data_IF_252701718164
#
_entry.id   IF_252701718164
#
_cell.length_a   1.000
_cell.length_b   1.000
_cell.length_c   1.000
_cell.angle_alpha   90.00
_cell.angle_beta   90.00
_cell.angle_gamma   90.00
#
_symmetry.space_group_name_H-M   'P 1'
#
loop_
_entity.id
_entity.type
_entity.pdbx_description
1 polymer ?
#
# COMPACT_ATOMS: atom_id res chain seq x y z
N UNK A 1 6.59 10.57 -10.34
CA UNK A 1 7.85 9.93 -9.06
C UNK A 1 8.76 8.95 -9.64
N UNK A 2 7.72 7.95 -9.02
CA UNK A 2 8.28 6.21 -9.23
C UNK A 2 7.87 6.01 -10.26
N UNK A 3 7.00 6.33 -11.07
CA UNK A 3 6.87 5.49 -12.60
C UNK A 3 8.02 6.13 -13.41
N UNK A 4 8.77 7.28 -13.19
CA UNK A 4 9.88 8.03 -14.21
C UNK A 4 11.40 7.76 -13.91
N UNK A 5 11.31 7.84 -12.31
CA UNK A 5 12.72 7.58 -11.50
C UNK A 5 12.94 6.22 -11.19
N UNK A 6 11.61 5.43 -10.57
CA UNK A 6 11.65 4.54 -9.69
C UNK A 6 12.13 5.23 -8.18
N UNK A 7 12.57 4.07 -7.51
CA UNK A 7 13.53 4.49 -6.30
C UNK A 7 12.44 4.15 -5.08
N UNK A 8 12.54 4.34 -3.73
CA UNK A 8 11.52 4.89 -3.23
C UNK A 8 10.98 5.72 -2.45
N UNK A 9 9.26 5.68 -2.43
CA UNK A 9 8.65 6.76 -1.78
C UNK A 9 8.46 6.08 -0.58
N UNK A 10 8.41 6.87 0.93
CA UNK A 10 8.33 6.91 2.21
C UNK A 10 7.67 7.71 3.00
N UNK A 11 6.97 8.25 3.91
CA UNK A 11 6.62 8.67 4.82
C UNK A 11 7.56 9.53 5.47
N UNK A 12 7.84 10.73 6.03
CA UNK A 12 8.35 11.26 6.36
C UNK A 12 8.89 11.08 8.11
N UNK A 13 7.97 10.13 8.56
CA UNK A 13 8.17 9.42 9.93
C UNK A 13 7.90 8.24 10.08
N UNK A 14 8.53 7.93 8.66
CA UNK A 14 9.53 6.48 8.62
C UNK A 14 10.92 6.28 8.88
N UNK A 15 10.99 5.36 9.70
CA UNK A 15 12.14 4.66 10.53
C UNK A 15 12.94 3.47 9.79
N UNK A 16 13.67 3.74 8.38
CA UNK A 16 14.62 2.36 8.65
C UNK A 16 14.94 1.41 8.84
N UNK A 17 14.80 0.35 9.41
CA UNK A 17 15.26 -0.58 10.10
C UNK A 17 16.47 -1.52 9.65
N UNK A 18 16.33 -2.04 8.32
CA UNK A 18 16.96 -2.44 7.57
C UNK A 18 17.08 -1.70 5.86
N UNK A 19 18.76 -1.77 5.74
CA UNK A 19 18.80 -1.06 4.26
C UNK A 19 17.97 -1.61 3.07
N UNK A 20 17.48 -0.46 2.09
CA UNK A 20 16.94 -0.99 1.11
C UNK A 20 17.31 -2.34 0.26
N UNK A 21 18.68 -2.62 0.12
CA UNK A 21 18.98 -3.85 -0.66
C UNK A 21 18.84 -4.93 0.12
N UNK A 22 18.52 -4.91 1.35
CA UNK A 22 17.72 -6.21 1.88
C UNK A 22 16.21 -6.40 2.22
N UNK A 23 15.40 -5.49 1.14
CA UNK A 23 13.90 -5.41 1.15
C UNK A 23 13.22 -6.73 0.14
N UNK A 24 14.62 -7.13 -0.40
CA UNK A 24 13.68 -7.96 -1.39
C UNK A 24 15.31 -9.35 -0.85
N UNK A 25 14.02 -10.30 -0.64
CA UNK A 25 14.94 -11.42 -0.32
C UNK A 25 15.74 -12.35 -1.18
N UNK A 26 16.60 -12.41 -1.47
CA UNK A 26 17.32 -13.06 -2.84
C UNK A 26 17.02 -13.75 -3.58
N UNK A 27 16.57 -14.82 -3.33
CA UNK A 27 15.53 -15.40 -4.33
C UNK A 27 14.46 -14.91 -5.32
N UNK A 28 14.19 -13.26 -5.36
CA UNK A 28 13.12 -12.40 -5.62
C UNK A 28 14.20 -11.59 -6.54
N UNK A 29 15.68 -10.82 -6.17
CA UNK A 29 16.05 -9.57 -6.37
C UNK A 29 15.80 -9.16 -7.71
N UNK A 30 16.20 -10.66 -8.44
CA UNK A 30 16.10 -10.41 -10.29
C UNK A 30 14.77 -10.63 -10.95
N UNK A 31 13.26 -9.84 -10.35
CA UNK A 31 12.45 -10.73 -10.68
C UNK A 31 11.38 -9.11 -10.09
N UNK A 32 11.31 -9.06 -8.98
CA UNK A 32 10.85 -7.84 -8.24
C UNK A 32 10.78 -6.56 -8.84
N UNK A 33 9.97 -6.07 -9.47
CA UNK A 33 10.15 -4.62 -9.54
C UNK A 33 9.35 -3.56 -8.97
N UNK A 34 8.48 -4.39 -8.29
CA UNK A 34 7.85 -3.31 -7.34
C UNK A 34 7.78 -4.10 -5.69
N UNK A 35 7.60 -3.63 -4.86
CA UNK A 35 7.51 -4.17 -3.21
C UNK A 35 6.68 -3.20 -2.71
N UNK A 36 5.42 -3.75 -1.88
CA UNK A 36 4.05 -3.51 -1.27
C UNK A 36 4.04 -4.00 0.06
N UNK A 37 4.06 -3.70 0.90
CA UNK A 37 3.80 -4.71 2.05
C UNK A 37 2.17 -4.13 2.46
N UNK A 38 1.87 -5.69 3.36
CA UNK A 38 0.61 -5.04 4.06
C UNK A 38 0.49 -4.12 5.53
N UNK A 39 -1.27 -3.20 5.62
CA UNK A 39 -1.14 -2.04 5.80
C UNK A 39 -2.09 -2.67 7.23
N UNK A 40 -3.39 -3.30 6.20
CA UNK A 40 -4.24 -3.58 7.60
C UNK A 40 -4.98 -5.07 6.70
N UNK A 41 -4.89 -6.26 7.52
CA UNK A 41 -5.22 -7.46 7.91
C UNK A 41 -6.51 -7.90 8.88
N UNK A 42 -7.96 -7.96 8.16
CA UNK A 42 -8.75 -8.01 9.27
C UNK A 42 -9.09 -9.79 9.62
N UNK A 43 -8.20 -10.10 10.36
CA UNK A 43 -8.06 -11.60 10.60
C UNK A 43 -8.90 -11.83 12.20
N UNK A 44 -9.08 -11.17 12.92
CA UNK A 44 -10.81 -11.10 14.03
C UNK A 44 -11.89 -10.44 14.05
N UNK A 45 -12.49 -10.23 12.35
CA UNK A 45 -13.61 -9.76 12.53
C UNK A 45 -14.09 -8.55 12.94
N UNK A 46 -13.40 -7.99 13.72
CA UNK A 46 -13.16 -6.51 14.02
C UNK A 46 -13.04 -5.13 12.40
N UNK A 47 -14.28 -4.49 12.81
CA UNK A 47 -14.31 -3.38 11.62
C UNK A 47 -13.16 -2.50 11.99
N UNK A 48 -12.48 -1.81 10.91
CA UNK A 48 -11.31 -0.25 11.36
C UNK A 48 -12.33 0.48 10.54
N UNK A 49 -13.43 1.31 10.91
CA UNK A 49 -14.93 2.45 10.76
C UNK A 49 -14.20 2.87 9.25
N UNK A 50 -12.50 3.53 9.05
CA UNK A 50 -12.38 3.97 8.01
C UNK A 50 -11.76 3.27 6.91
N UNK A 51 -11.87 1.91 6.76
CA UNK A 51 -11.63 0.80 5.46
C UNK A 51 -12.37 -0.06 5.23
N UNK A 52 -12.43 0.67 3.59
CA UNK A 52 -13.77 -0.55 3.26
C UNK A 52 -13.38 -1.84 2.72
N UNK A 53 -12.09 -1.77 2.88
CA UNK A 53 -11.49 -3.36 2.26
C UNK A 53 -11.27 -4.24 3.98
N UNK A 54 -11.33 -5.47 3.32
CA UNK A 54 -10.63 -6.57 4.56
C UNK A 54 -9.23 -6.75 4.57
N UNK A 55 -8.86 -6.47 3.31
CA UNK A 55 -7.01 -6.10 3.38
C UNK A 55 -6.42 -4.55 2.40
N UNK A 56 -5.55 -4.28 2.90
CA UNK A 56 -5.32 -2.76 2.68
C UNK A 56 -3.76 -3.02 2.29
N UNK A 57 -3.19 -2.72 0.85
CA UNK A 57 -1.82 -2.22 0.61
C UNK A 57 -1.56 -1.53 1.21
N UNK A 58 0.09 -1.21 2.01
CA UNK A 58 0.57 0.23 2.02
C UNK A 58 0.98 0.85 1.15
N UNK A 59 0.39 1.89 1.19
CA UNK A 59 0.87 3.36 0.34
C UNK A 59 1.74 4.34 1.08
N UNK A 60 1.94 4.05 2.55
CA UNK A 60 2.93 5.12 3.41
C UNK A 60 4.00 5.02 2.98
N UNK A 61 4.66 3.82 2.04
CA UNK A 61 6.06 3.35 1.53
C UNK A 61 5.64 2.02 0.33
N UNK A 62 6.64 2.49 -0.50
CA UNK A 62 6.57 1.63 -2.04
C UNK A 62 7.83 2.14 -2.29
N UNK A 63 8.48 0.48 -2.39
CA UNK A 63 9.91 0.60 -3.64
C UNK A 63 9.43 0.12 -4.99
N UNK A 64 10.45 0.63 -5.83
CA UNK A 64 9.64 0.59 -7.34
C UNK A 64 11.18 0.62 -8.67
N UNK A 65 10.88 -0.13 -9.69
CA UNK A 65 11.57 0.11 -10.73
C UNK A 65 11.10 0.92 -11.80
N UNK A 66 11.61 2.55 -12.15
CA UNK A 66 11.49 3.17 -13.80
C UNK A 66 10.34 2.22 -14.17
N UNK A 67 9.23 2.63 -14.91
CA UNK A 67 8.06 2.54 -15.89
C UNK A 67 7.37 1.29 -15.59
N UNK A 68 7.03 0.89 -14.20
CA UNK A 68 6.23 -0.02 -13.92
C UNK A 68 4.42 0.26 -14.28
N UNK A 69 3.87 -0.77 -14.97
CA UNK A 69 2.54 -0.14 -14.88
C UNK A 69 1.74 0.06 -14.36
N UNK A 70 1.62 -0.19 -12.95
CA UNK A 70 1.16 -0.12 -12.03
C UNK A 70 0.88 1.54 -11.40
N UNK A 71 1.95 2.02 -11.73
CA UNK A 71 1.63 3.46 -11.57
C UNK A 71 1.10 4.11 -12.62
N UNK A 72 1.01 3.85 -13.56
CA UNK A 72 0.13 4.45 -14.80
C UNK A 72 -1.31 4.38 -14.07
N UNK A 73 -1.68 3.14 -14.26
CA UNK A 73 -2.78 3.08 -13.90
C UNK A 73 -3.58 3.48 -12.75
N UNK A 74 -2.97 3.55 -11.48
CA UNK A 74 -3.07 5.00 -10.22
C UNK A 74 -3.19 5.90 -10.69
N UNK A 75 -2.39 6.56 -11.45
CA UNK A 75 -2.47 8.19 -12.01
C UNK A 75 -3.56 8.21 -13.20
N UNK A 76 -3.93 7.16 -13.81
CA UNK A 76 -4.71 7.41 -14.80
C UNK A 76 -6.62 7.39 -13.86
N UNK A 77 -6.28 6.15 -12.81
CA UNK A 77 -7.64 6.22 -11.90
C UNK A 77 -7.82 7.56 -11.10
N UNK A 78 -7.05 8.50 -10.79
CA UNK A 78 -6.65 9.30 -10.17
C UNK A 78 -7.04 10.44 -10.64
N UNK A 79 -6.55 10.67 -11.97
CA UNK A 79 -7.50 11.67 -12.97
C UNK A 79 -9.13 11.37 -13.27
N UNK A 80 -9.26 10.67 -13.35
CA UNK A 80 -10.42 10.16 -13.80
C UNK A 80 -11.18 10.10 -12.52
N UNK A 81 -11.13 9.75 -11.46
CA UNK A 81 -12.06 9.72 -10.55
C UNK A 81 -11.95 11.36 -9.98
N UNK A 82 -11.19 12.50 -10.41
CA UNK A 82 -11.49 14.01 -9.96
C UNK A 82 -12.14 14.20 -10.74
N UNK A 83 -11.77 14.03 -11.99
CA UNK A 83 -12.86 14.55 -13.40
C UNK A 83 -14.44 13.92 -12.74
N UNK A 84 -14.66 13.06 -12.78
CA UNK A 84 -16.09 12.59 -11.88
C UNK A 84 -16.75 13.81 -10.78
N UNK A 85 -15.50 13.85 -9.84
CA UNK A 85 -16.07 14.73 -8.39
C UNK A 85 -16.35 15.91 -9.25
N UNK A 86 -16.01 16.75 -10.28
CA UNK A 86 -15.62 17.70 -10.51
C UNK A 86 -17.17 17.81 -10.97
N UNK A 87 -17.46 16.98 -12.06
CA UNK A 87 -18.35 17.08 -12.46
C UNK A 87 -19.72 16.80 -11.50
N UNK A 88 -19.48 15.64 -10.96
CA UNK A 88 -20.37 15.58 -9.37
C UNK A 88 -21.26 16.60 -8.66
N UNK A 89 -19.90 17.46 -8.72
CA UNK A 89 -19.98 18.67 -7.66
C UNK A 89 -20.13 20.12 -8.68
N UNK A 90 -20.55 19.88 -10.04
CA UNK A 90 -20.79 20.84 -10.94
C UNK A 90 -19.61 21.92 -10.92
N UNK A 91 -18.51 21.17 -10.79
CA UNK A 91 -17.43 22.57 -10.39
C UNK A 91 -15.92 22.02 -11.46
N UNK A 92 -15.19 22.83 -11.68
CA UNK A 92 -14.01 22.63 -12.30
C UNK A 92 -13.35 22.16 -11.13
N UNK A 93 -11.71 21.35 -11.97
CA UNK A 93 -10.56 20.55 -10.91
C UNK A 93 -10.00 21.63 -9.62
N UNK A 94 -10.09 23.54 -10.57
CA UNK A 94 -9.19 24.10 -9.62
C UNK A 94 -10.11 24.56 -8.68
N UNK A 95 -11.49 24.04 -8.49
CA UNK A 95 -12.10 24.48 -7.50
C UNK A 95 -12.97 23.56 -6.98
N UNK A 96 -12.30 22.49 -7.17
CA UNK A 96 -12.72 21.03 -6.42
C UNK A 96 -12.39 21.25 -5.17
N UNK A 97 -13.59 21.09 -3.90
CA UNK A 97 -12.78 21.05 -2.76
C UNK A 97 -13.40 19.43 -2.41
N UNK A 98 -12.48 18.74 -1.56
CA UNK A 98 -12.95 17.26 -1.60
C UNK A 98 -12.86 17.05 -0.16
N UNK A 99 -14.07 16.21 -0.12
CA UNK A 99 -14.21 15.55 1.81
C UNK A 99 -13.37 15.09 1.95
N UNK A 100 -12.83 14.37 2.99
CA UNK A 100 -11.82 13.46 3.30
C UNK A 100 -11.64 11.76 2.73
N UNK A 101 -13.69 11.64 2.66
CA UNK A 101 -13.88 10.16 2.25
C UNK A 101 -13.50 10.29 0.38
N UNK A 102 -13.57 11.02 -0.33
CA UNK A 102 -13.82 11.54 -1.82
C UNK A 102 -12.18 11.29 -1.47
N UNK A 103 -11.21 11.64 -1.10
CA UNK A 103 -9.75 11.85 -1.09
C UNK A 103 -9.25 10.41 -1.16
N UNK A 104 -9.93 9.62 0.03
CA UNK A 104 -9.44 8.37 0.47
C UNK A 104 -10.46 7.22 -0.94
N UNK A 105 -11.30 7.72 -1.64
CA UNK A 105 -11.56 6.51 -2.91
C UNK A 105 -11.16 7.72 -4.18
N UNK A 106 -10.49 8.49 -4.20
CA UNK A 106 -10.13 8.84 -5.40
C UNK A 106 -8.42 8.64 -5.78
N UNK A 107 -7.34 9.03 -4.68
CA UNK A 107 -5.97 8.84 -4.40
C UNK A 107 -5.62 8.32 -3.57
N UNK A 108 -6.44 7.68 -2.41
CA UNK A 108 -6.26 6.96 -1.32
C UNK A 108 -6.02 5.23 -0.99
N UNK A 109 -5.76 5.22 0.43
CA UNK A 109 -5.12 3.77 0.28
C UNK A 109 -6.45 3.04 -0.43
N UNK A 110 -7.51 3.27 -0.13
CA UNK A 110 -8.88 2.35 -0.70
C UNK A 110 -8.49 2.44 -2.19
N UNK A 111 -8.13 2.93 -3.01
CA UNK A 111 -7.67 3.39 -4.81
C UNK A 111 -6.92 2.68 -5.29
N UNK A 112 -5.33 2.70 -4.25
CA UNK A 112 -4.11 1.92 -4.21
C UNK A 112 -4.40 0.61 -4.10
N UNK A 113 -5.20 0.19 -3.02
CA UNK A 113 -5.53 -1.54 -3.11
C UNK A 113 -5.91 -2.14 -4.00
N UNK A 114 -7.46 -1.19 -4.84
CA UNK A 114 -8.13 -1.78 -5.89
C UNK A 114 -7.17 -1.89 -7.36
N UNK A 115 -6.43 -0.60 -7.20
CA UNK A 115 -5.52 -0.82 -8.68
C UNK A 115 -4.24 -1.59 -8.37
N UNK A 116 -3.44 -1.94 -7.37
CA UNK A 116 -2.71 -3.41 -6.82
C UNK A 116 -3.44 -4.45 -7.20
N UNK A 117 -4.44 -4.69 -6.65
CA UNK A 117 -5.40 -6.22 -6.66
C UNK A 117 -5.67 -6.25 -8.09
N UNK A 118 -6.04 -4.99 -8.80
CA UNK A 118 -6.32 -5.63 -10.50
C UNK A 118 -5.12 -5.58 -11.17
N UNK A 119 -4.49 -5.30 -10.88
CA UNK A 119 -2.89 -5.80 -11.01
C UNK A 119 -2.16 -6.82 -11.22
N UNK A 120 -2.55 -7.32 -9.42
CA UNK A 120 -2.09 -8.61 -9.38
C UNK A 120 -3.09 -9.62 -9.93
N UNK A 121 -4.36 -9.78 -10.20
CA UNK A 121 -5.35 -10.35 -11.31
C UNK A 121 -5.04 -10.66 -12.17
N UNK A 122 -4.47 -9.77 -12.98
CA UNK A 122 -4.42 -9.59 -14.82
C UNK A 122 -2.83 -10.57 -14.86
N UNK A 123 -1.77 -10.15 -13.79
CA UNK A 123 -0.39 -11.26 -13.62
C UNK A 123 -0.83 -12.32 -13.50
N UNK A 124 -1.49 -12.57 -12.62
CA UNK A 124 -2.05 -13.91 -12.42
C UNK A 124 -3.70 -14.56 -11.19
N UNK A 125 -4.40 -15.04 -12.75
CA UNK A 125 -5.43 -14.93 -12.55
C UNK A 125 -6.31 -15.76 -11.30
N UNK A 126 -5.72 -16.64 -10.81
CA UNK A 126 -5.74 -17.92 -9.23
C UNK A 126 -5.57 -16.67 -8.02
N UNK A 127 -5.44 -15.36 -8.30
CA UNK A 127 -5.89 -14.19 -7.20
C UNK A 127 -7.22 -13.73 -7.51
N UNK A 128 -7.95 -13.89 -6.85
CA UNK A 128 -9.74 -14.07 -6.94
C UNK A 128 -10.36 -12.84 -6.41
N UNK A 129 -9.57 -12.79 -4.67
CA UNK A 129 -10.28 -11.73 -3.69
C UNK A 129 -8.93 -10.98 -3.08
N UNK A 130 -9.31 -10.12 -2.71
CA UNK A 130 -8.12 -9.43 -1.81
C UNK A 130 -7.49 -9.52 -0.64
N UNK A 131 -8.27 -11.34 -0.05
CA UNK A 131 -7.81 -11.89 1.02
C UNK A 131 -7.26 -12.95 1.09
N UNK A 132 -6.37 -12.78 -0.76
CA UNK A 132 -5.92 -13.93 -0.69
C UNK A 132 -4.75 -13.65 -0.25
N UNK A 133 -4.15 -12.18 -0.08
CA UNK A 133 -3.03 -12.09 1.10
C UNK A 133 -3.44 -12.24 2.16
N UNK A 134 -4.33 -12.45 2.88
CA UNK A 134 -4.67 -12.45 4.46
C UNK A 134 -3.84 -13.44 4.83
N UNK A 135 -3.11 -13.32 6.42
CA UNK A 135 -2.66 -13.93 6.92
C UNK A 135 -1.42 -14.61 6.51
N UNK A 136 -0.62 -13.61 5.79
CA UNK A 136 0.63 -14.03 5.01
C UNK A 136 2.01 -14.45 5.80
N UNK A 137 1.87 -13.55 7.51
CA UNK A 137 2.88 -14.03 8.21
C UNK A 137 3.90 -15.23 8.33
N UNK A 138 2.69 -16.31 8.26
CA UNK A 138 3.34 -17.65 8.38
C UNK A 138 4.43 -18.42 7.15
N UNK A 139 3.68 -18.42 6.57
CA UNK A 139 4.20 -18.08 5.07
C UNK A 139 4.80 -17.58 3.97
N UNK A 140 5.63 -15.95 5.09
CA UNK A 140 6.91 -15.05 4.29
C UNK A 140 6.15 -14.61 3.19
N UNK A 141 6.62 -13.48 2.65
CA UNK A 141 6.36 -12.76 1.57
C UNK A 141 6.34 -13.34 0.38
N UNK A 142 5.56 -13.02 -0.94
CA UNK A 142 4.89 -13.83 -1.82
C UNK A 142 5.29 -12.61 -2.96
N UNK A 143 5.58 -13.38 -4.31
CA UNK A 143 5.89 -12.89 -5.65
C UNK A 143 5.02 -13.05 -6.26
N UNK A 144 4.46 -12.01 -7.29
CA UNK A 144 3.44 -12.39 -8.18
C UNK A 144 4.01 -11.46 -9.05
N UNK A 145 4.17 -12.30 -10.44
CA UNK A 145 5.02 -11.51 -11.24
C UNK A 145 6.71 -10.99 -11.40
N UNK A 146 6.10 -9.51 -11.29
CA UNK A 146 7.04 -8.80 -10.65
C UNK A 146 7.33 -7.81 -9.91
N UNK A 147 5.92 -8.20 -8.97
CA UNK A 147 5.25 -7.55 -7.60
C UNK A 147 5.42 -8.00 -6.39
N UNK A 148 6.59 -7.66 -5.37
CA UNK A 148 6.79 -8.41 -4.15
C UNK A 148 5.89 -8.05 -3.39
N UNK A 149 4.94 -8.93 -2.88
CA UNK A 149 4.21 -8.61 -1.21
C UNK A 149 4.46 -8.98 -0.18
N UNK A 150 5.15 -8.47 0.62
CA UNK A 150 5.40 -8.07 2.03
C UNK A 150 4.36 -8.87 3.20
N UNK A 151 4.93 -9.14 4.14
CA UNK A 151 3.98 -9.60 5.15
C UNK A 151 3.47 -8.37 5.92
N UNK A 152 2.59 -8.62 6.85
CA UNK A 152 2.54 -7.52 7.75
C UNK A 152 3.38 -6.53 8.45
N UNK A 153 4.32 -7.55 8.73
CA UNK A 153 5.23 -7.10 9.48
C UNK A 153 6.59 -6.66 8.45
N UNK A 154 6.65 -6.83 7.00
CA UNK A 154 7.42 -6.20 6.08
C UNK A 154 7.54 -4.88 6.73
N UNK A 155 6.25 -4.16 6.25
CA UNK A 155 6.02 -2.39 6.23
C UNK A 155 5.35 -2.13 7.37
N UNK A 156 4.38 -2.83 8.14
CA UNK A 156 3.01 -2.30 9.05
C UNK A 156 3.98 -2.89 9.89
N UNK A 157 5.15 -3.00 10.93
CA UNK A 157 5.48 -3.37 12.19
C UNK A 157 5.03 -2.58 13.24
N UNK A 158 4.89 -3.13 14.00
CA UNK A 158 4.01 -2.19 15.67
C UNK A 158 2.71 -1.36 15.53
N UNK A 159 1.80 -2.08 14.72
CA UNK A 159 0.77 -1.86 14.44
C UNK A 159 -0.35 -2.61 15.73
N UNK A 160 -1.23 -2.33 16.39
CA UNK A 160 -2.08 -2.91 17.42
C UNK A 160 -3.11 -4.28 16.62
N UNK A 161 -2.45 -4.18 15.52
CA UNK A 161 -3.78 -4.97 14.48
C UNK A 161 -2.99 -5.61 13.48
N UNK A 162 -4.02 -6.52 13.03
CA UNK A 162 -3.57 -7.53 11.76
C UNK A 162 -2.43 -8.43 12.47
N UNK A 163 -2.39 -9.11 13.51
CA UNK A 163 -1.63 -9.87 14.10
C UNK A 163 0.28 -9.24 13.70
N UNK A 164 0.21 -7.88 13.45
CA UNK A 164 1.78 -7.41 13.92
C UNK A 164 2.31 -7.35 15.04
N UNK A 165 3.69 -7.45 14.92
CA UNK A 165 4.49 -7.95 16.02
C UNK A 165 4.54 -6.26 16.34
N UNK A 166 4.53 -6.30 17.96
CA UNK A 166 3.84 -4.96 18.75
C UNK A 166 4.15 -5.17 20.20
N UNK A 167 5.14 -6.30 20.43
CA UNK A 167 5.60 -6.46 21.58
C UNK A 167 6.74 -5.64 22.01
N UNK A 168 7.24 -5.15 21.91
CA UNK A 168 8.57 -4.15 21.37
C UNK A 168 10.08 -4.95 21.33
N UNK A 169 9.90 -6.08 20.67
CA UNK A 169 10.53 -7.31 19.77
C UNK A 169 10.99 -6.47 18.11
N UNK A 170 11.69 -6.73 17.04
CA UNK A 170 11.82 -6.17 16.39
C UNK A 170 11.99 -7.32 14.94
N UNK A 171 10.91 -8.41 14.37
CA UNK A 171 11.09 -9.27 13.98
C UNK A 171 11.85 -9.38 12.60
N UNK A 172 12.27 -10.57 12.43
CA UNK A 172 13.27 -10.43 11.04
C UNK A 172 13.30 -10.23 9.99
N UNK A 173 11.73 -10.49 9.69
CA UNK A 173 10.54 -9.57 8.44
C UNK A 173 10.55 -8.00 8.68
N UNK A 174 10.53 -7.19 9.67
CA UNK A 174 10.64 -5.28 9.21
C UNK A 174 11.77 -5.33 8.82
N UNK A 175 11.41 -4.51 7.96
CA UNK A 175 12.08 -4.04 6.91
C UNK A 175 12.12 -2.13 7.43
N UNK A 176 11.40 -1.71 8.19
CA UNK A 176 11.30 -0.19 8.60
C UNK A 176 10.20 -0.21 10.12
N UNK A 177 9.94 0.74 10.21
CA UNK A 177 9.08 1.24 11.16
C UNK A 177 8.18 2.51 11.12
N UNK A 178 6.98 2.89 10.68
CA UNK A 178 6.14 4.05 10.88
C UNK A 178 5.75 4.34 12.11
N UNK A 179 6.07 5.91 12.24
CA UNK A 179 5.95 6.09 13.69
C UNK A 179 4.46 6.92 13.66
N UNK A 180 3.52 6.77 12.79
CA UNK A 180 2.24 7.21 13.13
C UNK A 180 1.78 8.58 13.77
N UNK A 181 2.68 9.97 13.48
CA UNK A 181 3.10 10.75 13.64
C UNK A 181 1.60 11.63 13.35
N UNK A 182 0.99 11.41 12.37
CA UNK A 182 -0.43 11.52 11.75
C UNK A 182 -0.57 12.97 11.34
N UNK A 183 0.74 13.79 11.62
CA UNK A 183 0.77 15.62 11.54
C UNK A 183 0.30 15.97 10.26
N UNK A 184 -0.50 15.22 9.82
CA UNK A 184 -1.10 15.61 8.44
C UNK A 184 -2.69 15.68 8.60
N UNK A 185 -3.22 14.81 10.10
CA UNK A 185 -4.53 14.71 9.93
C UNK A 185 -4.52 16.06 11.27
N UNK A 186 -4.76 17.43 10.58
CA UNK A 186 -4.43 18.58 11.20
C UNK A 186 -5.63 17.68 12.74
N UNK A 187 -5.05 18.79 13.87
CA UNK A 187 -5.56 18.72 15.20
C UNK A 187 -4.98 19.54 15.76
N UNK A 188 -5.17 20.75 16.80
CA UNK A 188 -4.64 21.27 18.24
C UNK A 188 -4.01 21.54 18.64
#
# INVERSE_FOLDING_TARGET
MLFIEGGVYTDIDTEALKPIDLWVPENFRDQARVVIGIEWDQLDGGSWAEIPHRLQFCQWTIAAAPGHPLFMKMAYHTIDALEELAAKHNTSLDRLDLTSVEVMMSSGPSSWTDIVFGQLKEIDPTVTDVTDFSGMKPTGPRLYGDILILTIDGFGMGQPHSASTNDGTIPDAALLKHKFRGSWRGGG
#
